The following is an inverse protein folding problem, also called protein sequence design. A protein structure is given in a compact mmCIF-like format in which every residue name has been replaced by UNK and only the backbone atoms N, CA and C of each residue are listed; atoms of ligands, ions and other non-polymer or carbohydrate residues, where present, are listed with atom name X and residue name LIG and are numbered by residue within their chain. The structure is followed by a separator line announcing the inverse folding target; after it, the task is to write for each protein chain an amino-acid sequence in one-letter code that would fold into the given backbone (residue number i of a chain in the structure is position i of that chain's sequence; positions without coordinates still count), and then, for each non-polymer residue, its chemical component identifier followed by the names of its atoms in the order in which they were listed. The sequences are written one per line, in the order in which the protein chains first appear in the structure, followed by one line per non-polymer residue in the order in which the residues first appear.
data_IF_799356582804
#
_entry.id   IF_799356582804
#
_cell.length_a   1.000
_cell.length_b   1.000
_cell.length_c   1.000
_cell.angle_alpha   90.00
_cell.angle_beta   90.00
_cell.angle_gamma   90.00
#
_symmetry.space_group_name_H-M   'P 1'
#
loop_
_entity.id
_entity.type
_entity.pdbx_description
1 polymer ?
#
# COMPACT_ATOMS: atom_id res chain seq x y z
N UNK A 1 13.06 36.77 93.10
CA UNK A 1 12.76 35.95 92.27
C UNK A 1 13.03 36.75 90.52
N UNK A 2 12.76 37.73 90.86
CA UNK A 2 13.36 38.38 89.20
C UNK A 2 14.54 37.93 88.84
N UNK A 3 15.70 38.41 89.61
CA UNK A 3 17.04 38.33 89.11
C UNK A 3 17.44 36.90 88.17
N UNK A 4 16.75 36.10 88.98
CA UNK A 4 16.74 34.30 88.69
C UNK A 4 16.57 34.32 86.98
N UNK A 5 15.10 34.51 86.86
CA UNK A 5 14.60 34.62 85.64
C UNK A 5 15.21 35.02 84.51
N UNK A 6 15.67 36.23 84.88
CA UNK A 6 16.79 37.11 83.69
C UNK A 6 18.09 36.19 83.35
N UNK A 7 18.86 35.05 84.69
CA UNK A 7 19.76 34.43 83.85
C UNK A 7 19.42 33.25 83.20
N UNK A 8 18.56 32.72 83.60
CA UNK A 8 17.70 31.58 82.98
C UNK A 8 17.23 31.93 81.24
N UNK A 9 16.97 33.13 80.92
CA UNK A 9 16.40 33.62 79.74
C UNK A 9 17.70 33.99 78.90
N UNK A 10 18.71 34.12 79.34
CA UNK A 10 19.67 34.36 78.61
C UNK A 10 20.85 32.81 77.98
N UNK A 11 20.73 31.55 78.53
CA UNK A 11 21.36 30.57 78.08
C UNK A 11 20.52 30.24 76.96
N UNK A 12 18.94 29.93 76.67
CA UNK A 12 18.53 29.69 75.13
C UNK A 12 19.12 30.50 74.18
N UNK A 13 19.25 31.87 74.83
CA UNK A 13 19.89 33.14 73.52
C UNK A 13 21.07 32.71 73.21
N UNK A 14 22.03 32.08 73.84
CA UNK A 14 23.51 31.75 74.29
C UNK A 14 23.32 30.95 72.94
N UNK A 15 22.37 29.69 73.59
CA UNK A 15 22.19 28.43 72.45
C UNK A 15 21.98 28.66 70.93
N UNK A 16 21.13 29.68 71.02
CA UNK A 16 20.24 30.36 69.36
C UNK A 16 21.99 30.46 68.64
N UNK A 17 22.53 31.46 69.44
CA UNK A 17 23.53 32.30 68.75
C UNK A 17 24.68 31.74 68.12
N UNK A 18 25.39 30.47 69.42
CA UNK A 18 25.88 29.25 68.60
C UNK A 18 25.56 28.47 67.25
N UNK A 19 24.20 28.39 67.26
CA UNK A 19 23.40 27.75 66.07
C UNK A 19 23.67 28.30 64.40
N UNK A 20 23.09 29.75 64.58
CA UNK A 20 23.85 30.67 63.56
C UNK A 20 24.94 30.68 62.93
N UNK A 21 25.78 30.28 63.67
CA UNK A 21 27.51 30.63 62.90
C UNK A 21 27.62 29.39 62.14
N UNK A 22 26.78 28.28 62.45
CA UNK A 22 27.18 26.47 61.56
C UNK A 22 26.48 27.19 60.34
N UNK A 23 25.46 27.57 59.82
CA UNK A 23 24.73 28.22 58.81
C UNK A 23 25.43 28.73 57.41
N UNK A 24 26.15 27.78 56.69
CA UNK A 24 27.01 28.37 55.11
C UNK A 24 27.62 29.15 54.65
N UNK A 25 29.11 28.72 55.30
CA UNK A 25 29.47 28.82 54.26
C UNK A 25 29.97 27.63 53.57
N UNK A 26 29.56 28.20 52.07
CA UNK A 26 29.40 27.46 51.10
C UNK A 26 31.49 27.26 50.45
N UNK A 27 32.38 26.79 50.70
CA UNK A 27 33.69 27.19 50.67
C UNK A 27 34.27 26.17 49.17
N UNK A 28 34.67 26.72 48.98
CA UNK A 28 34.84 26.49 47.14
C UNK A 28 36.04 25.33 47.30
N UNK A 29 35.67 24.20 47.99
CA UNK A 29 37.46 23.25 48.18
C UNK A 29 37.96 23.05 46.51
N UNK A 30 39.08 24.01 46.73
CA UNK A 30 39.61 24.05 45.16
C UNK A 30 41.23 23.12 45.75
N UNK A 31 40.70 21.67 46.31
CA UNK A 31 42.10 20.79 46.77
C UNK A 31 42.75 20.38 45.27
N UNK A 32 43.99 20.22 45.17
CA UNK A 32 44.96 19.42 44.06
C UNK A 32 44.18 18.06 43.62
N UNK A 33 43.99 17.73 44.92
CA UNK A 33 44.00 16.22 45.07
C UNK A 33 42.48 15.38 44.13
N UNK A 34 41.72 16.48 44.15
CA UNK A 34 40.41 16.22 44.39
C UNK A 34 39.90 16.68 43.02
N UNK A 35 41.00 18.19 42.54
CA UNK A 35 40.85 18.70 40.90
C UNK A 35 41.77 17.42 39.86
N UNK A 36 42.80 16.93 40.46
CA UNK A 36 43.07 15.94 39.67
C UNK A 36 42.49 14.72 39.89
N UNK A 37 41.43 14.49 40.34
CA UNK A 37 40.36 12.73 40.60
C UNK A 37 39.45 13.67 39.76
N UNK A 38 38.62 14.90 39.26
CA UNK A 38 37.69 15.45 38.49
C UNK A 38 38.50 15.87 36.40
N UNK A 39 40.13 15.71 36.93
CA UNK A 39 40.05 15.94 35.43
C UNK A 39 40.54 14.57 34.65
N UNK A 40 40.93 13.49 35.77
CA UNK A 40 41.08 12.09 35.13
C UNK A 40 39.52 12.02 34.82
N UNK A 41 38.09 12.43 34.60
CA UNK A 41 37.24 12.14 33.98
C UNK A 41 36.68 12.38 32.96
N UNK A 42 37.94 13.71 32.49
CA UNK A 42 37.59 14.54 31.16
C UNK A 42 38.16 14.42 30.23
N UNK A 43 39.56 14.35 30.24
CA UNK A 43 41.15 14.65 29.18
C UNK A 43 41.75 13.30 28.52
N UNK A 44 41.63 13.81 27.49
CA UNK A 44 42.59 12.99 26.30
C UNK A 44 43.67 12.43 26.49
N UNK A 45 44.64 13.72 27.04
CA UNK A 45 46.13 13.39 27.25
C UNK A 45 46.29 14.03 29.07
N UNK A 46 47.10 13.24 29.38
CA UNK A 46 47.79 13.81 30.59
C UNK A 46 49.00 14.77 30.58
N UNK A 47 49.21 15.59 31.79
CA UNK A 47 50.85 15.64 31.46
C UNK A 47 50.93 16.01 33.13
N UNK A 48 51.89 16.12 34.22
CA UNK A 48 52.34 15.83 35.19
C UNK A 48 51.00 16.41 35.99
N UNK A 49 49.50 15.79 36.58
CA UNK A 49 48.38 15.69 37.39
C UNK A 49 48.89 15.46 38.30
N UNK A 50 49.69 14.11 39.07
CA UNK A 50 49.42 13.78 40.36
C UNK A 50 49.89 14.43 40.98
N UNK A 51 48.56 14.64 42.18
CA UNK A 51 48.82 15.06 43.19
C UNK A 51 49.92 14.61 44.40
N UNK A 52 51.12 15.46 44.87
CA UNK A 52 52.20 14.49 45.31
C UNK A 52 51.68 14.54 47.21
N UNK A 53 51.72 13.87 47.79
CA UNK A 53 51.65 13.64 49.31
C UNK A 53 52.22 14.42 50.06
N UNK A 54 51.47 15.26 50.93
CA UNK A 54 52.44 16.41 52.15
C UNK A 54 52.63 15.03 53.53
N UNK A 55 53.94 14.64 53.93
CA UNK A 55 53.72 13.88 54.96
C UNK A 55 54.25 15.22 56.23
N UNK A 56 54.02 14.72 57.22
CA UNK A 56 55.03 15.18 58.32
C UNK A 56 55.11 14.18 59.33
N UNK A 57 56.20 13.98 59.87
CA UNK A 57 56.80 12.58 60.62
C UNK A 57 55.95 11.14 60.26
N UNK A 58 56.01 11.07 58.87
CA UNK A 58 55.44 9.86 58.46
C UNK A 58 53.99 9.72 57.84
N UNK A 59 53.26 11.03 59.25
CA UNK A 59 51.90 11.16 58.51
C UNK A 59 51.29 11.86 57.98
N UNK A 60 50.34 11.34 56.82
CA UNK A 60 49.69 12.01 56.07
C UNK A 60 48.77 13.44 56.15
N UNK A 61 49.03 14.55 56.27
CA UNK A 61 48.82 15.79 56.43
C UNK A 61 47.45 16.34 55.78
N UNK A 62 47.28 15.95 54.44
CA UNK A 62 45.94 16.17 53.63
C UNK A 62 45.29 14.81 53.83
N UNK A 63 43.89 15.33 54.18
CA UNK A 63 43.09 14.14 54.35
C UNK A 63 42.31 14.07 52.87
N UNK A 64 42.39 14.87 52.29
CA UNK A 64 41.63 14.92 50.71
C UNK A 64 42.85 14.01 49.49
N UNK A 65 44.11 13.93 50.00
CA UNK A 65 44.91 12.98 49.18
C UNK A 65 44.52 11.87 49.99
N UNK A 66 44.32 11.61 51.53
CA UNK A 66 44.36 10.11 51.93
C UNK A 66 42.77 9.16 51.59
N UNK A 67 41.98 10.09 51.30
CA UNK A 67 41.02 9.09 50.70
C UNK A 67 40.58 9.21 49.37
N UNK A 68 41.21 10.28 48.48
CA UNK A 68 40.87 10.19 47.55
C UNK A 68 42.61 8.91 46.45
N UNK A 69 43.65 9.43 46.73
CA UNK A 69 44.67 8.85 46.09
C UNK A 69 45.94 8.00 47.70
N UNK A 70 45.52 8.21 48.56
CA UNK A 70 46.41 7.13 49.82
C UNK A 70 45.78 6.72 50.15
N UNK A 71 46.15 5.78 51.66
CA UNK A 71 46.37 4.28 51.60
C UNK A 71 44.69 3.79 51.78
N UNK A 72 43.72 5.21 52.09
CA UNK A 72 41.91 4.95 52.05
C UNK A 72 41.75 5.53 50.66
N UNK A 73 42.10 5.17 49.99
CA UNK A 73 41.64 5.50 48.76
C UNK A 73 40.98 4.03 48.03
N UNK A 74 40.04 3.99 47.62
CA UNK A 74 39.16 2.53 46.71
C UNK A 74 40.37 1.94 46.10
N UNK A 75 40.36 1.18 45.52
CA UNK A 75 41.21 0.37 45.12
C UNK A 75 41.70 0.64 43.58
N UNK A 76 40.71 1.26 42.86
CA UNK A 76 40.68 1.04 41.13
C UNK A 76 41.62 3.07 41.74
N UNK A 77 41.29 3.92 42.34
CA UNK A 77 42.29 4.86 42.32
C UNK A 77 43.75 4.97 42.96
N UNK A 78 44.07 3.76 43.29
CA UNK A 78 45.38 3.10 43.88
C UNK A 78 45.79 2.50 42.66
N UNK A 79 45.30 1.76 41.99
CA UNK A 79 45.86 1.29 40.47
C UNK A 79 45.77 2.27 39.57
N UNK A 80 44.95 3.42 39.40
CA UNK A 80 45.31 4.68 38.03
C UNK A 80 46.81 4.96 38.90
N UNK A 81 47.00 5.45 40.12
CA UNK A 81 48.14 5.85 41.06
C UNK A 81 49.95 5.34 40.23
N UNK A 82 49.64 4.07 40.60
CA UNK A 82 50.79 3.47 40.89
C UNK A 82 50.77 2.41 39.65
N UNK A 83 49.97 1.81 38.66
CA UNK A 83 49.54 1.31 38.00
C UNK A 83 49.38 1.86 36.40
N UNK A 84 49.69 0.71 35.26
CA UNK A 84 49.14 1.80 34.10
C UNK A 84 47.92 2.60 33.47
N UNK A 85 48.12 3.32 32.64
CA UNK A 85 46.90 3.78 32.00
C UNK A 85 45.56 3.18 31.83
N UNK A 86 44.65 2.64 32.95
CA UNK A 86 43.65 2.34 32.73
C UNK A 86 41.96 3.49 32.29
N UNK A 87 42.56 4.31 31.72
CA UNK A 87 41.70 5.51 30.99
C UNK A 87 40.79 4.96 29.89
N UNK A 88 39.76 5.01 30.35
CA UNK A 88 38.30 4.43 29.10
C UNK A 88 38.66 4.98 27.53
N UNK A 89 38.50 6.84 27.37
CA UNK A 89 38.99 7.39 26.42
C UNK A 89 40.78 7.43 25.93
N UNK A 90 41.56 6.67 26.94
CA UNK A 90 42.72 6.52 26.12
C UNK A 90 42.55 6.55 24.75
N UNK A 91 43.50 6.41 23.72
CA UNK A 91 43.65 5.49 22.20
C UNK A 91 43.23 4.39 21.91
N UNK A 92 43.73 3.77 23.19
CA UNK A 92 43.59 2.52 23.35
C UNK A 92 42.98 1.64 24.36
N UNK A 93 42.07 2.27 24.61
CA UNK A 93 40.97 2.40 25.81
C UNK A 93 39.83 1.74 25.64
N UNK A 94 38.74 1.20 26.24
CA UNK A 94 37.63 0.48 26.67
C UNK A 94 36.49 1.36 25.55
N UNK A 95 36.44 2.49 26.15
CA UNK A 95 35.31 3.21 25.70
C UNK A 95 35.24 3.70 23.92
N UNK A 96 36.50 4.11 23.39
CA UNK A 96 37.22 3.94 22.13
C UNK A 96 36.87 2.89 20.94
N UNK A 97 37.62 1.60 21.94
CA UNK A 97 37.39 0.36 21.65
C UNK A 97 35.74 0.00 21.39
N UNK A 98 34.80 0.11 22.06
CA UNK A 98 33.27 -0.16 21.67
C UNK A 98 32.75 1.23 21.17
N UNK A 99 33.05 2.33 21.15
CA UNK A 99 32.54 3.12 20.02
C UNK A 99 33.11 2.40 18.54
N UNK A 100 34.62 2.25 18.58
CA UNK A 100 34.50 1.57 16.85
C UNK A 100 33.82 0.36 16.72
N UNK A 101 33.65 -0.43 17.54
CA UNK A 101 32.74 -1.60 17.77
C UNK A 101 30.75 -1.11 17.09
N UNK A 102 30.83 -0.04 17.78
CA UNK A 102 29.72 0.75 17.92
C UNK A 102 28.93 1.24 15.85
N UNK A 103 30.68 1.90 15.69
CA UNK A 103 30.61 2.35 14.17
C UNK A 103 30.31 0.86 13.05
N UNK A 104 31.03 -0.13 13.45
CA UNK A 104 30.69 -0.98 12.62
C UNK A 104 29.40 -2.04 12.78
N UNK A 105 29.18 -1.98 13.96
CA UNK A 105 27.74 -2.33 13.97
C UNK A 105 26.32 -1.27 13.25
N UNK A 106 26.46 -0.39 13.24
CA UNK A 106 25.57 0.68 12.52
C UNK A 106 26.36 0.87 11.27
N UNK A 107 27.14 0.74 10.73
CA UNK A 107 27.44 0.22 9.28
C UNK A 107 26.78 -0.83 8.75
N UNK A 108 27.02 -2.25 9.78
CA UNK A 108 25.94 -3.11 9.36
C UNK A 108 24.64 -2.86 9.20
N UNK A 109 24.49 -2.64 10.44
CA UNK A 109 22.82 -2.42 10.44
C UNK A 109 22.11 -1.48 9.24
N UNK A 110 22.82 -0.62 8.43
CA UNK A 110 22.35 0.14 7.62
C UNK A 110 22.49 -0.65 6.50
N UNK A 111 23.39 -1.28 5.92
CA UNK A 111 23.07 -2.67 4.97
C UNK A 111 22.18 -3.95 5.43
N UNK A 112 21.80 -4.19 6.56
CA UNK A 112 20.73 -4.42 7.05
C UNK A 112 19.20 -4.04 6.42
N UNK A 113 18.69 -2.68 6.91
CA UNK A 113 17.84 -1.94 6.79
C UNK A 113 18.05 -2.01 5.21
N UNK A 114 18.36 -1.22 4.06
CA UNK A 114 18.49 -1.14 2.72
C UNK A 114 18.13 -2.69 2.36
N UNK A 115 19.07 -3.98 2.33
CA UNK A 115 18.11 -4.68 2.17
C UNK A 115 16.91 -5.09 2.78
N UNK A 116 16.22 -4.50 3.81
CA UNK A 116 15.09 -4.66 3.97
C UNK A 116 14.15 -3.99 3.40
N UNK A 117 14.80 -2.30 3.72
CA UNK A 117 13.90 -1.24 2.77
C UNK A 117 13.49 -2.18 1.33
N UNK A 118 14.50 -2.87 1.05
CA UNK A 118 14.55 -3.21 -0.65
C UNK A 118 13.32 -4.20 -0.95
N UNK A 119 13.24 -5.56 0.60
CA UNK A 119 12.27 -6.54 0.14
C UNK A 119 11.21 -5.77 0.39
N UNK A 120 10.65 -4.76 1.40
CA UNK A 120 9.59 -4.32 1.59
C UNK A 120 9.02 -3.54 0.33
N UNK A 121 9.94 -2.65 -0.25
CA UNK A 121 9.22 -1.93 -1.69
C UNK A 121 8.87 -3.05 -2.74
N UNK A 122 9.48 -3.98 -2.96
CA UNK A 122 9.60 -5.02 -3.75
C UNK A 122 8.13 -6.01 -3.55
N UNK A 123 7.85 -6.17 -2.08
CA UNK A 123 6.80 -7.01 -1.23
C UNK A 123 5.20 -6.34 -1.72
N UNK A 124 5.58 -4.82 -1.41
CA UNK A 124 4.87 -3.64 -1.76
C UNK A 124 4.17 -3.79 -3.27
N UNK A 125 5.20 -3.59 -4.03
CA UNK A 125 4.99 -3.56 -5.48
C UNK A 125 4.55 -5.09 -6.29
N UNK A 126 4.83 -6.01 -5.88
CA UNK A 126 4.25 -7.29 -6.19
C UNK A 126 2.69 -7.40 -5.29
N UNK A 127 2.86 -7.32 -4.30
CA UNK A 127 1.07 -7.05 -3.69
C UNK A 127 0.11 -6.07 -4.53
N UNK A 128 0.82 -5.17 -5.08
CA UNK A 128 -0.32 -4.12 -5.87
C UNK A 128 -0.31 -4.91 -7.31
N UNK A 129 1.09 -4.96 -7.80
CA UNK A 129 0.33 -5.96 -8.88
C UNK A 129 -0.22 -7.47 -9.42
N UNK A 130 -0.51 -7.84 -8.04
CA UNK A 130 -1.56 -9.28 -7.57
C UNK A 130 -2.97 -8.94 -7.32
N UNK A 131 -3.51 -7.79 -6.22
CA UNK A 131 -4.15 -7.42 -6.02
C UNK A 131 -5.28 -7.47 -7.02
N UNK A 132 -6.65 -7.73 -6.38
CA UNK A 132 -7.44 -7.07 -7.39
C UNK A 132 -8.20 -5.87 -6.76
N UNK A 133 -7.46 -4.94 -5.89
CA UNK A 133 -8.17 -4.18 -4.93
C UNK A 133 -7.57 -2.58 -5.34
N UNK A 134 -6.56 -2.95 -6.69
CA UNK A 134 -5.94 -1.82 -7.49
C UNK A 134 -6.86 -1.70 -8.87
N UNK A 135 -7.75 -2.76 -9.29
CA UNK A 135 -7.70 -2.75 -10.56
C UNK A 135 -8.48 -1.55 -11.06
N UNK A 136 -9.62 -0.69 -10.70
CA UNK A 136 -10.35 0.07 -11.13
C UNK A 136 -9.14 1.83 -11.13
N UNK A 137 -8.19 1.53 -10.60
CA UNK A 137 -6.73 2.31 -10.78
C UNK A 137 -6.08 1.78 -11.67
N UNK A 138 -6.51 0.41 -12.88
CA UNK A 138 -5.01 0.56 -13.89
C UNK A 138 -5.85 1.15 -15.23
N UNK A 139 -3.99 1.90 -15.64
CA UNK A 139 -4.64 2.76 -16.96
C UNK A 139 -5.30 2.58 -17.86
N UNK A 140 -4.70 0.68 -18.27
CA UNK A 140 -5.31 0.30 -19.23
C UNK A 140 -6.73 -0.32 -19.04
N UNK A 141 -7.06 -0.16 -17.87
CA UNK A 141 -8.51 -0.56 -17.68
C UNK A 141 -9.54 0.80 -18.19
N UNK A 142 -8.90 1.70 -17.11
CA UNK A 142 -9.44 3.10 -17.44
C UNK A 142 -9.66 4.06 -19.36
N UNK A 143 -8.24 4.01 -19.59
CA UNK A 143 -8.59 4.24 -21.25
C UNK A 143 -9.23 3.54 -21.66
N UNK A 144 -9.43 1.97 -22.06
CA UNK A 144 -9.68 1.21 -22.93
C UNK A 144 -11.00 0.17 -22.20
N UNK A 145 -10.77 -0.87 -21.69
CA UNK A 145 -11.27 -1.92 -21.08
C UNK A 145 -12.44 -1.35 -20.15
N UNK A 146 -12.53 -0.40 -19.69
CA UNK A 146 -13.96 0.51 -18.63
C UNK A 146 -14.99 0.42 -19.92
N UNK A 147 -14.52 1.13 -20.81
CA UNK A 147 -15.42 1.42 -21.66
C UNK A 147 -16.13 0.35 -22.71
N UNK A 148 -15.17 -0.51 -22.74
CA UNK A 148 -15.51 -1.68 -23.96
C UNK A 148 -16.49 -3.13 -23.48
N UNK A 149 -16.16 -2.92 -21.89
CA UNK A 149 -16.64 -4.07 -21.16
C UNK A 149 -18.02 -3.32 -20.86
N UNK A 150 -18.33 -2.24 -20.75
CA UNK A 150 -19.75 -1.78 -20.40
C UNK A 150 -20.63 -2.16 -20.71
N UNK A 151 -20.68 -2.55 -21.75
CA UNK A 151 -22.25 -3.11 -22.29
C UNK A 151 -22.33 -4.61 -21.62
N UNK A 152 -21.61 -5.57 -20.96
CA UNK A 152 -21.75 -6.41 -20.79
C UNK A 152 -22.17 -6.48 -19.26
N UNK A 153 -21.83 -5.67 -18.41
CA UNK A 153 -22.73 -5.25 -17.23
C UNK A 153 -24.21 -4.18 -16.94
N UNK A 154 -24.57 -4.24 -18.50
CA UNK A 154 -25.52 -3.14 -18.78
C UNK A 154 -27.08 -4.13 -19.43
N UNK A 155 -25.94 -5.43 -20.07
CA UNK A 155 -26.95 -6.42 -20.74
C UNK A 155 -27.55 -7.09 -18.82
N UNK A 156 -28.69 -7.52 -19.58
CA UNK A 156 -29.75 -7.66 -17.95
C UNK A 156 -29.31 -9.45 -17.44
N UNK A 157 -29.03 -9.94 -16.32
CA UNK A 157 -28.89 -10.93 -16.12
C UNK A 157 -29.53 -12.30 -16.57
N UNK A 158 -31.04 -12.06 -16.51
CA UNK A 158 -31.94 -13.06 -17.11
C UNK A 158 -32.53 -11.75 -17.58
N UNK A 159 -32.24 -12.09 -18.87
CA UNK A 159 -33.52 -11.37 -20.00
C UNK A 159 -34.93 -12.32 -20.45
N UNK A 160 -35.61 -11.69 -20.40
CA UNK A 160 -36.94 -12.65 -20.26
C UNK A 160 -37.60 -12.03 -21.70
N UNK A 161 -37.74 -10.86 -22.26
CA UNK A 161 -38.10 -10.07 -23.36
C UNK A 161 -36.84 -9.97 -24.61
N UNK A 162 -37.97 -9.93 -25.82
CA UNK A 162 -37.48 -9.57 -26.97
C UNK A 162 -36.37 -8.39 -26.95
N UNK A 163 -36.84 -7.27 -26.41
CA UNK A 163 -36.18 -6.04 -26.08
C UNK A 163 -34.57 -6.45 -25.20
N UNK A 164 -34.85 -6.72 -24.28
CA UNK A 164 -33.80 -7.08 -23.42
C UNK A 164 -32.67 -8.53 -23.71
N UNK A 165 -33.51 -8.79 -24.94
CA UNK A 165 -32.43 -9.80 -25.97
C UNK A 165 -32.10 -9.36 -26.60
N UNK A 166 -32.61 -7.78 -27.08
CA UNK A 166 -31.53 -7.15 -28.49
C UNK A 166 -32.53 -7.16 -29.59
N UNK A 167 -33.22 -7.92 -29.55
CA UNK A 167 -33.60 -8.71 -30.65
C UNK A 167 -34.40 -7.74 -31.34
N UNK A 168 -35.01 -7.76 -32.55
CA UNK A 168 -35.42 -6.89 -33.38
C UNK A 168 -37.15 -6.90 -33.60
N UNK A 169 -37.64 -8.36 -33.57
CA UNK A 169 -39.07 -8.90 -33.40
C UNK A 169 -39.34 -9.87 -32.61
N UNK A 170 -40.48 -10.03 -31.97
CA UNK A 170 -41.16 -10.48 -31.40
C UNK A 170 -40.74 -12.24 -32.00
N UNK A 171 -41.51 -12.19 -32.89
CA UNK A 171 -41.28 -13.74 -33.95
C UNK A 171 -40.26 -14.06 -33.71
N UNK A 172 -38.75 -13.79 -33.50
CA UNK A 172 -37.16 -14.20 -33.48
C UNK A 172 -37.19 -14.78 -32.26
N UNK A 173 -37.80 -14.10 -31.19
CA UNK A 173 -37.65 -14.37 -29.63
C UNK A 173 -38.38 -15.76 -29.83
N UNK A 174 -39.17 -16.00 -30.26
CA UNK A 174 -40.35 -16.99 -30.06
C UNK A 174 -40.09 -18.22 -30.47
N UNK A 175 -39.36 -17.73 -32.24
CA UNK A 175 -38.71 -19.25 -32.64
C UNK A 175 -37.59 -19.01 -31.85
N UNK A 176 -36.65 -18.47 -31.79
CA UNK A 176 -35.24 -19.11 -30.60
C UNK A 176 -35.82 -19.59 -29.53
N UNK A 177 -36.71 -19.23 -28.83
CA UNK A 177 -37.54 -19.87 -27.50
C UNK A 177 -38.01 -21.43 -28.00
N UNK A 178 -38.49 -21.64 -28.85
CA UNK A 178 -39.32 -22.77 -29.47
C UNK A 178 -37.64 -24.22 -29.89
N UNK A 179 -36.89 -23.74 -30.63
CA UNK A 179 -35.86 -24.12 -31.22
C UNK A 179 -34.58 -24.30 -29.69
N UNK A 180 -35.31 -23.44 -28.73
CA UNK A 180 -34.11 -24.00 -27.35
C UNK A 180 -32.71 -23.36 -27.72
N UNK A 181 -32.31 -22.58 -28.47
CA UNK A 181 -31.31 -21.56 -28.67
C UNK A 181 -31.34 -20.37 -27.34
N UNK A 182 -32.27 -20.05 -27.06
CA UNK A 182 -32.16 -19.50 -26.24
C UNK A 182 -31.46 -19.69 -24.59
N UNK A 183 -31.51 -20.81 -24.51
CA UNK A 183 -31.01 -21.20 -23.01
C UNK A 183 -29.29 -21.84 -23.01
N UNK A 184 -29.04 -22.10 -24.39
CA UNK A 184 -27.77 -21.83 -25.07
C UNK A 184 -27.21 -20.28 -24.79
N UNK A 185 -27.65 -19.40 -25.49
CA UNK A 185 -27.36 -18.01 -25.49
C UNK A 185 -27.37 -17.39 -23.96
N UNK A 186 -28.31 -18.23 -23.07
CA UNK A 186 -28.35 -17.44 -21.84
C UNK A 186 -27.08 -18.41 -20.79
N UNK A 187 -26.69 -19.61 -21.69
CA UNK A 187 -25.36 -20.29 -20.61
C UNK A 187 -24.58 -19.60 -21.26
N UNK A 188 -24.07 -19.24 -22.43
CA UNK A 188 -22.87 -18.32 -22.92
C UNK A 188 -23.01 -17.01 -22.14
N UNK A 189 -24.07 -16.07 -22.00
CA UNK A 189 -24.23 -15.20 -21.65
C UNK A 189 -23.53 -15.18 -19.83
N UNK A 190 -24.22 -16.16 -19.39
CA UNK A 190 -23.76 -16.50 -17.48
C UNK A 190 -22.30 -16.65 -17.58
N UNK A 191 -21.45 -17.60 -18.74
CA UNK A 191 -20.01 -17.62 -18.50
C UNK A 191 -19.33 -16.46 -18.53
N UNK A 192 -19.67 -15.32 -19.88
CA UNK A 192 -19.20 -14.43 -20.22
C UNK A 192 -19.09 -13.53 -18.85
N UNK A 193 -20.57 -13.26 -18.07
CA UNK A 193 -20.67 -12.90 -17.10
C UNK A 193 -19.71 -13.21 -15.90
N UNK A 194 -19.66 -14.49 -15.81
CA UNK A 194 -19.02 -14.77 -14.51
C UNK A 194 -17.66 -14.59 -14.77
N UNK A 195 -16.92 -14.67 -16.00
CA UNK A 195 -15.67 -14.62 -16.40
C UNK A 195 -15.10 -12.89 -16.61
N UNK A 196 -16.31 -12.43 -16.49
CA UNK A 196 -15.91 -10.99 -16.16
C UNK A 196 -16.09 -10.76 -14.48
N UNK A 197 -16.68 -11.09 -13.82
CA UNK A 197 -17.13 -11.11 -12.22
C UNK A 197 -15.38 -11.44 -11.85
N UNK A 198 -14.52 -12.90 -12.59
CA UNK A 198 -13.73 -13.16 -12.05
C UNK A 198 -12.49 -12.46 -12.18
N UNK A 199 -12.42 -11.44 -13.38
CA UNK A 199 -11.45 -10.97 -13.90
C UNK A 199 -11.47 -9.83 -12.77
N UNK A 200 -12.56 -9.24 -12.07
CA UNK A 200 -12.34 -8.14 -11.47
C UNK A 200 -11.89 -8.43 -9.65
N UNK A 201 -12.22 -9.71 -9.58
CA UNK A 201 -12.32 -9.96 -7.60
C UNK A 201 -11.02 -11.03 -7.48
N UNK A 202 -10.75 -11.58 -8.39
CA UNK A 202 -9.67 -13.09 -8.42
C UNK A 202 -8.19 -11.92 -8.56
N UNK A 203 -7.30 -12.20 -6.94
CA UNK A 203 -6.00 -12.05 -7.34
C UNK A 203 -5.33 -12.53 -8.20
N UNK A 204 -4.59 -12.00 -9.32
CA UNK A 204 -3.89 -12.24 -10.25
C UNK A 204 -3.35 -11.67 -10.55
N UNK A 205 -2.04 -11.47 -11.35
CA UNK A 205 -0.92 -11.10 -12.01
C UNK A 205 -1.71 -9.80 -12.77
N UNK A 206 -1.46 -8.95 -13.10
CA UNK A 206 -2.02 -7.40 -13.77
C UNK A 206 -1.82 -8.06 -15.17
N UNK A 207 -0.60 -8.80 -15.76
CA UNK A 207 -0.55 -9.19 -17.21
C UNK A 207 -2.16 -10.65 -17.84
N UNK A 208 -1.82 -11.21 -16.96
CA UNK A 208 -3.03 -12.43 -16.74
C UNK A 208 -4.25 -11.85 -16.77
N UNK A 209 -4.59 -10.54 -16.22
CA UNK A 209 -5.95 -10.14 -15.87
C UNK A 209 -6.16 -9.13 -17.33
N UNK A 210 -5.70 -8.81 -17.72
CA UNK A 210 -5.31 -7.80 -19.53
C UNK A 210 -5.80 -8.98 -20.19
N UNK A 211 -5.12 -10.15 -19.88
CA UNK A 211 -5.67 -11.40 -21.06
C UNK A 211 -6.77 -11.79 -20.73
N UNK A 212 -7.35 -11.50 -19.48
CA UNK A 212 -8.64 -12.10 -19.64
C UNK A 212 -9.95 -11.02 -19.83
N UNK A 213 -9.44 -9.91 -19.51
CA UNK A 213 -10.38 -8.86 -20.36
C UNK A 213 -10.37 -8.56 -21.30
N UNK A 214 -9.32 -9.10 -22.44
CA UNK A 214 -9.15 -9.09 -23.86
C UNK A 214 -9.96 -10.48 -24.06
N UNK A 215 -9.59 -11.56 -23.83
CA UNK A 215 -10.82 -12.59 -23.90
C UNK A 215 -12.53 -12.56 -24.15
N UNK A 216 -12.90 -11.91 -22.84
CA UNK A 216 -14.20 -11.54 -22.40
C UNK A 216 -14.46 -10.42 -23.22
N UNK A 217 -13.88 -9.70 -23.74
CA UNK A 217 -14.21 -8.79 -24.82
C UNK A 217 -14.26 -9.55 -26.13
N UNK A 218 -13.69 -10.22 -26.69
CA UNK A 218 -13.99 -11.14 -27.80
C UNK A 218 -15.09 -12.17 -27.86
N UNK A 219 -15.70 -12.85 -26.18
CA UNK A 219 -16.27 -13.63 -26.19
C UNK A 219 -17.62 -12.97 -26.37
N UNK A 220 -17.73 -11.62 -25.98
CA UNK A 220 -18.45 -10.52 -26.09
C UNK A 220 -19.46 -10.18 -27.31
N UNK A 221 -18.11 -10.13 -28.16
CA UNK A 221 -18.69 -9.65 -29.55
C UNK A 221 -18.58 -10.78 -30.49
N UNK A 222 -18.33 -11.79 -30.09
CA UNK A 222 -18.79 -13.09 -30.73
C UNK A 222 -20.46 -13.12 -30.55
N UNK A 223 -20.80 -13.38 -29.28
CA UNK A 223 -22.14 -13.19 -28.82
C UNK A 223 -23.07 -12.53 -29.43
N UNK A 224 -22.48 -11.01 -29.71
CA UNK A 224 -23.14 -9.88 -30.05
C UNK A 224 -23.29 -10.04 -31.67
N UNK A 225 -22.79 -10.68 -32.29
CA UNK A 225 -22.75 -11.02 -33.49
C UNK A 225 -23.74 -12.15 -33.78
N UNK A 226 -23.38 -13.09 -32.70
CA UNK A 226 -24.80 -14.29 -32.87
C UNK A 226 -26.01 -13.58 -32.82
N UNK A 227 -26.16 -12.75 -31.84
CA UNK A 227 -27.83 -12.25 -31.72
C UNK A 227 -28.33 -11.65 -33.16
N UNK A 228 -27.12 -10.93 -33.49
CA UNK A 228 -27.22 -10.19 -34.92
C UNK A 228 -27.60 -10.80 -36.28
N UNK A 229 -27.21 -12.38 -36.31
CA UNK A 229 -27.02 -13.26 -37.31
C UNK A 229 -28.28 -13.55 -36.92
N UNK A 230 -28.89 -14.19 -36.04
CA UNK A 230 -30.85 -14.40 -35.53
C UNK A 230 -31.43 -13.53 -36.10
N UNK A 231 -31.41 -11.92 -36.08
CA UNK A 231 -32.10 -11.11 -36.07
C UNK A 231 -32.11 -10.92 -37.53
N UNK A 232 -30.95 -10.95 -38.14
CA UNK A 232 -30.89 -10.71 -39.92
C UNK A 232 -31.42 -11.79 -40.53
N UNK A 233 -31.24 -12.80 -39.93
CA UNK A 233 -32.19 -14.69 -40.57
C UNK A 233 -33.53 -14.04 -40.30
N UNK A 234 -33.96 -13.22 -39.30
CA UNK A 234 -35.80 -13.33 -39.41
C UNK A 234 -35.76 -12.51 -40.34
N UNK A 235 -35.43 -11.15 -40.59
CA UNK A 235 -35.85 -9.91 -41.30
C UNK A 235 -35.75 -10.84 -42.69
N UNK A 236 -34.84 -10.97 -43.00
CA UNK A 236 -34.95 -11.91 -44.61
C UNK A 236 -35.87 -12.74 -44.76
N UNK A 237 -36.41 -13.72 -43.64
CA UNK A 237 -37.06 -14.68 -43.45
C UNK A 237 -38.42 -13.70 -43.92
N UNK A 238 -38.86 -12.58 -43.13
CA UNK A 238 -40.00 -11.65 -43.17
C UNK A 238 -40.15 -11.45 -44.43
N UNK A 239 -39.13 -10.56 -44.51
CA UNK A 239 -38.36 -9.96 -45.67
C UNK A 239 -39.24 -10.93 -47.62
N UNK A 240 -38.94 -12.02 -47.05
CA UNK A 240 -39.19 -13.31 -48.41
C UNK A 240 -40.45 -13.27 -48.33
N UNK A 241 -40.93 -13.86 -47.10
CA UNK A 241 -42.84 -14.05 -46.81
C UNK A 241 -43.48 -13.12 -47.57
N UNK A 242 -43.15 -11.41 -47.02
CA UNK A 242 -44.09 -10.41 -47.56
C UNK A 242 -43.11 -9.90 -49.16
N UNK A 243 -42.33 -10.26 -49.52
CA UNK A 243 -42.65 -10.22 -51.33
C UNK A 243 -43.06 -11.49 -51.45
N UNK A 244 -43.43 -12.64 -51.39
CA UNK A 244 -44.02 -13.88 -51.47
C UNK A 244 -45.41 -13.48 -51.55
N UNK A 245 -46.06 -12.92 -50.15
CA UNK A 245 -47.73 -12.28 -49.94
C UNK A 245 -47.96 -11.51 -50.96
N UNK A 246 -46.72 -10.38 -51.39
CA UNK A 246 -47.02 -9.46 -52.18
C UNK A 246 -47.26 -9.73 -53.96
N UNK A 247 -46.40 -10.53 -54.02
CA UNK A 247 -46.46 -11.15 -55.71
C UNK A 247 -47.49 -12.38 -55.67
N UNK A 248 -48.21 -12.73 -54.42
CA UNK A 248 -49.52 -13.91 -54.61
C UNK A 248 -51.21 -13.26 -55.17
N UNK A 249 -50.50 -12.21 -55.98
CA UNK A 249 -51.53 -12.15 -57.00
C UNK A 249 -51.21 -12.68 -57.99
N UNK A 250 -50.19 -13.02 -58.99
CA UNK A 250 -49.73 -13.73 -59.91
C UNK A 250 -49.41 -14.94 -59.92
N UNK A 251 -49.23 -15.35 -58.69
CA UNK A 251 -48.94 -17.18 -58.31
C UNK A 251 -49.75 -18.09 -59.12
N UNK A 252 -51.35 -17.94 -59.39
CA UNK A 252 -52.25 -18.20 -59.76
C UNK A 252 -53.40 -16.95 -60.28
N UNK A 253 -53.58 -17.11 -61.34
CA UNK A 253 -54.71 -16.26 -61.89
C UNK A 253 -56.13 -16.47 -61.23
N UNK A 254 -56.61 -15.76 -60.62
CA UNK A 254 -57.70 -15.63 -59.60
C UNK A 254 -59.22 -16.26 -60.45
N UNK A 255 -59.00 -16.14 -61.56
CA UNK A 255 -60.02 -16.78 -62.98
C UNK A 255 -59.37 -16.86 -63.91
N UNK A 256 -59.77 -18.06 -64.75
CA UNK A 256 -59.70 -18.37 -65.76
C UNK A 256 -60.22 -17.40 -66.90
N UNK A 257 -58.79 -16.50 -67.53
CA UNK A 257 -59.79 -15.62 -68.62
C UNK A 257 -59.71 -16.70 -69.67
N UNK A 258 -61.01 -16.13 -70.60
CA UNK A 258 -61.53 -16.87 -71.89
C UNK A 258 -60.70 -16.32 -72.98
N UNK A 259 -60.25 -14.93 -72.81
CA UNK A 259 -58.66 -14.49 -73.75
C UNK A 259 -58.33 -15.40 -74.53
N UNK A 260 -57.96 -15.25 -75.28
CA UNK A 260 -57.23 -15.69 -76.35
C UNK A 260 -55.63 -14.52 -76.40
N UNK A 261 -54.33 -15.90 -76.31
CA UNK A 261 -53.13 -14.95 -76.26
C UNK A 261 -52.90 -13.90 -77.58
N UNK A 262 -53.69 -13.84 -78.08
CA UNK A 262 -53.23 -12.71 -79.29
C UNK A 262 -54.26 -11.57 -79.19
N UNK A 263 -55.19 -11.93 -78.05
CA UNK A 263 -56.16 -10.82 -77.85
C UNK A 263 -55.58 -9.74 -76.48
N UNK A 264 -54.66 -10.99 -75.70
CA UNK A 264 -53.58 -10.31 -74.46
C UNK A 264 -52.66 -9.34 -75.24
N UNK A 265 -52.00 -9.79 -76.26
CA UNK A 265 -50.99 -9.45 -76.77
C UNK A 265 -51.05 -7.73 -77.31
N UNK A 266 -52.49 -8.14 -78.36
CA UNK A 266 -53.16 -6.14 -78.58
C UNK A 266 -53.72 -5.86 -78.05
N UNK A 267 -54.16 -6.28 -76.30
CA UNK A 267 -54.19 -5.07 -75.86
C UNK A 267 -53.35 -4.35 -75.01
N UNK A 268 -51.94 -5.58 -74.90
CA UNK A 268 -50.44 -4.60 -74.69
C UNK A 268 -50.40 -3.89 -75.24
N UNK A 269 -50.18 -3.93 -76.48
CA UNK A 269 -49.60 -3.12 -77.24
C UNK A 269 -50.55 -2.18 -77.46
N UNK A 270 -51.78 -1.76 -77.74
CA UNK A 270 -52.25 -0.96 -77.73
C UNK A 270 -52.32 -0.10 -76.20
N UNK A 271 -52.12 -0.46 -75.06
CA UNK A 271 -51.77 0.17 -74.05
C UNK A 271 -50.30 0.63 -73.71
N UNK A 272 -49.61 0.59 -74.60
CA UNK A 272 -48.10 1.35 -74.54
C UNK A 272 -48.00 1.77 -76.03
N UNK A 273 -48.87 1.91 -77.26
CA UNK A 273 -48.78 2.46 -78.03
C UNK A 273 -48.20 3.63 -78.18
N UNK A 274 -48.73 4.47 -76.86
CA UNK A 274 -48.46 5.84 -76.95
C UNK A 274 -47.42 6.49 -75.74
N UNK A 275 -46.93 5.10 -75.00
CA UNK A 275 -45.92 5.62 -74.05
C UNK A 275 -44.26 5.91 -74.37
N UNK A 276 -44.02 5.80 -75.79
CA UNK A 276 -43.04 5.93 -76.12
C UNK A 276 -43.28 6.51 -77.72
#
# INVERSE_FOLDING_TARGET
MKKLVKKFALVPLLLTAVGVFGQFTVKRLNDPSIVAQHKRMVFQSWGDWRPYPKYLLGIQTNFAYATVWGMWAPSRNRDYKDGEDIRPLKPTGLQNQRFAQVKFQEEEAKKIKAASDTIYKRSVQDFAHWTSATVDADPLWLLYYKRMLRPITEFPDTPQNFVEWRLKNQQTYETLNTTGTLKRLQEELDLIKEKYSMSRSMDMPRGKRFLMYHDTLIKWRRFVQELRKHNDKTTLLLDYKNILKNHSPYALPQAWTPASDKQIIHNTMQQYKHKF
#
